data_IF_368471391423
#
_entry.id   IF_368471391423
#
_cell.length_a   1.000
_cell.length_b   1.000
_cell.length_c   1.000
_cell.angle_alpha   90.00
_cell.angle_beta   90.00
_cell.angle_gamma   90.00
#
_symmetry.space_group_name_H-M   'P 1'
#
loop_
_entity.id
_entity.type
_entity.pdbx_description
1 polymer ?
#
# COMPACT_ATOMS: atom_id res chain seq x y z
N UNK A 1 9.08 -2.99 -1.63
CA UNK A 1 9.05 -2.47 0.07
C UNK A 1 9.20 -0.83 0.04
N UNK A 2 10.22 -0.52 0.17
CA UNK A 2 10.59 1.03 0.44
C UNK A 2 9.29 1.97 -0.02
N UNK A 3 8.67 1.78 -1.60
CA UNK A 3 7.63 2.92 -2.05
C UNK A 3 6.41 3.01 -1.50
N UNK A 4 6.52 1.53 -0.86
CA UNK A 4 4.83 0.93 -0.19
C UNK A 4 5.08 1.59 1.29
N UNK A 5 6.27 1.91 2.15
CA UNK A 5 6.31 2.27 3.48
C UNK A 5 6.64 3.63 3.35
N UNK A 6 7.06 4.17 2.25
CA UNK A 6 7.23 5.62 2.03
C UNK A 6 5.82 6.42 1.98
N UNK A 7 4.68 5.22 0.80
CA UNK A 7 3.46 5.87 0.82
C UNK A 7 2.15 5.96 1.88
N UNK A 8 2.73 4.43 2.62
CA UNK A 8 2.08 4.85 4.34
C UNK A 8 2.03 5.65 5.28
N UNK A 9 3.59 6.11 5.20
CA UNK A 9 3.94 7.23 5.64
C UNK A 9 3.31 8.31 5.74
N UNK A 10 3.64 9.17 4.21
CA UNK A 10 3.22 10.10 3.41
C UNK A 10 2.09 10.13 3.79
N UNK A 11 1.16 8.97 3.56
CA UNK A 11 -0.66 9.21 3.76
C UNK A 11 -1.31 9.46 5.31
N UNK A 12 -0.51 8.27 6.11
CA UNK A 12 -0.89 8.68 7.40
C UNK A 12 -0.16 10.27 8.33
N UNK A 13 0.68 10.47 7.71
CA UNK A 13 1.35 12.04 8.22
C UNK A 13 0.10 13.12 7.51
N UNK A 14 0.16 13.12 5.93
CA UNK A 14 -0.73 14.46 5.37
C UNK A 14 -1.75 14.20 4.67
N UNK A 15 -2.48 12.90 4.62
CA UNK A 15 -3.59 13.14 3.64
C UNK A 15 -4.65 12.30 4.15
N UNK A 16 -5.92 13.50 4.00
CA UNK A 16 -7.38 12.73 4.69
C UNK A 16 -8.07 12.11 3.44
N UNK A 17 -8.58 11.68 4.29
CA UNK A 17 -9.81 10.54 3.82
C UNK A 17 -11.09 11.18 3.69
N UNK A 18 -11.60 12.44 3.99
CA UNK A 18 -12.56 13.51 3.84
C UNK A 18 -13.40 13.43 2.58
N UNK A 19 -13.15 13.14 1.61
CA UNK A 19 -13.52 12.82 0.39
C UNK A 19 -14.16 11.63 0.08
N UNK A 20 -13.40 10.37 0.62
CA UNK A 20 -13.66 8.82 0.50
C UNK A 20 -14.67 8.43 1.37
N UNK A 21 -14.53 9.15 2.76
CA UNK A 21 -15.35 8.20 3.71
C UNK A 21 -15.61 9.46 4.79
N UNK A 22 -15.23 11.52 4.71
CA UNK A 22 -15.85 12.17 5.12
C UNK A 22 -15.32 11.47 6.49
N UNK A 23 -14.06 10.99 6.93
CA UNK A 23 -12.84 10.96 8.02
C UNK A 23 -11.61 11.91 8.04
N UNK A 24 -11.05 12.86 9.28
CA UNK A 24 -10.15 12.71 9.53
C UNK A 24 -9.53 11.21 9.51
N UNK A 25 -8.09 11.14 8.63
CA UNK A 25 -7.63 9.62 8.92
C UNK A 25 -6.06 10.14 9.14
N UNK A 26 -5.44 11.95 9.36
CA UNK A 26 -4.22 11.78 9.17
C UNK A 26 -3.39 13.05 10.52
N UNK A 27 -2.44 12.39 10.70
CA UNK A 27 -1.31 13.27 12.23
C UNK A 27 -1.32 14.80 11.68
N UNK A 28 -1.37 15.48 10.59
CA UNK A 28 -1.97 16.97 10.31
C UNK A 28 -3.43 16.94 10.43
N UNK A 29 -3.85 15.96 10.33
CA UNK A 29 -5.53 16.68 10.76
C UNK A 29 -5.95 15.97 12.37
N UNK A 30 -4.83 16.30 13.23
CA UNK A 30 -5.10 15.04 14.33
C UNK A 30 -5.30 14.41 14.95
N UNK A 31 -5.07 13.32 13.92
CA UNK A 31 -4.99 12.22 14.64
C UNK A 31 -3.92 11.31 14.98
N UNK A 32 -3.65 10.25 15.88
CA UNK A 32 -2.57 9.90 16.68
C UNK A 32 -2.67 8.17 15.53
N UNK A 33 -1.32 7.72 16.13
CA UNK A 33 -0.84 6.86 15.86
C UNK A 33 -2.00 4.86 15.76
N UNK A 34 -2.98 5.29 16.47
CA UNK A 34 -3.71 4.21 16.69
C UNK A 34 -4.93 4.28 15.70
N UNK A 35 -4.95 5.77 15.19
CA UNK A 35 -6.35 6.60 14.29
C UNK A 35 -5.44 6.70 12.72
N UNK A 36 -4.90 7.00 12.68
CA UNK A 36 -3.96 7.10 11.17
C UNK A 36 -4.08 6.46 10.23
N UNK A 37 -4.51 6.47 9.19
CA UNK A 37 -4.84 5.27 8.26
C UNK A 37 -4.72 5.88 6.72
N UNK A 38 -4.59 4.85 5.71
CA UNK A 38 -4.62 5.05 4.68
C UNK A 38 -5.94 4.16 4.19
N UNK A 39 -6.69 5.17 4.23
CA UNK A 39 -8.18 4.50 3.74
C UNK A 39 -8.06 4.33 2.14
N UNK A 40 -9.25 3.45 1.97
CA UNK A 40 -9.31 2.24 0.29
C UNK A 40 -10.03 3.76 0.13
N UNK A 41 -10.18 3.60 -1.56
CA UNK A 41 -10.93 4.95 -2.37
C UNK A 41 -12.52 4.76 -2.08
N UNK A 42 -13.12 5.70 -2.27
CA UNK A 42 -14.69 5.79 -1.98
C UNK A 42 -15.34 4.13 -3.29
N UNK A 43 -16.34 4.07 -2.31
CA UNK A 43 -16.97 2.91 -3.21
C UNK A 43 -17.73 3.26 -4.65
N UNK A 44 -17.87 4.62 -4.83
CA UNK A 44 -17.90 4.76 -6.30
C UNK A 44 -16.84 4.92 -7.23
N UNK A 45 -16.09 4.66 -6.92
CA UNK A 45 -14.48 4.79 -8.00
C UNK A 45 -14.79 2.79 -8.41
N UNK A 46 -15.20 1.99 -7.62
CA UNK A 46 -15.55 0.49 -8.41
C UNK A 46 -14.08 0.16 -7.61
N UNK A 47 -13.66 -0.72 -8.62
CA UNK A 47 -12.03 -1.26 -8.54
C UNK A 47 -10.99 -1.00 -9.45
N UNK A 48 -10.98 0.78 -9.36
CA UNK A 48 -9.93 0.75 -10.41
C UNK A 48 -8.37 0.51 -10.12
N UNK A 49 -7.65 0.71 -10.88
CA UNK A 49 -5.82 0.78 -10.53
C UNK A 49 -5.75 2.39 -9.60
N UNK A 50 -6.41 3.08 -10.07
CA UNK A 50 -6.00 4.63 -9.42
C UNK A 50 -5.01 5.07 -9.61
N UNK A 51 -4.34 4.90 -11.16
CA UNK A 51 -2.90 5.27 -11.82
C UNK A 51 -3.18 6.74 -11.33
N UNK A 52 -1.75 7.32 -10.94
CA UNK A 52 -1.51 8.85 -10.81
C UNK A 52 -2.10 9.37 -12.40
N UNK A 53 -1.57 8.83 -13.47
CA UNK A 53 -1.62 9.38 -15.05
C UNK A 53 -3.25 8.51 -15.66
N UNK A 54 -3.97 8.22 -14.55
CA UNK A 54 -4.97 7.67 -15.29
C UNK A 54 -6.12 8.41 -15.43
N UNK A 55 -7.59 7.85 -15.89
CA UNK A 55 -8.48 9.51 -16.03
C UNK A 55 -9.37 9.74 -15.20
N UNK A 56 -9.19 9.21 -13.88
CA UNK A 56 -9.30 9.88 -12.46
C UNK A 56 -8.14 10.28 -12.45
N UNK A 57 -7.62 11.17 -11.33
CA UNK A 57 -6.75 11.85 -11.34
C UNK A 57 -5.93 12.79 -12.63
N UNK A 58 -5.44 11.87 -13.69
CA UNK A 58 -4.61 12.49 -14.79
C UNK A 58 -3.90 13.69 -14.82
N UNK A 59 -2.83 12.66 -13.86
CA UNK A 59 -1.61 13.80 -13.43
C UNK A 59 -1.90 14.66 -11.80
N UNK A 60 -3.12 14.91 -11.44
CA UNK A 60 -2.96 15.61 -10.78
C UNK A 60 -3.26 14.79 -9.35
N UNK A 61 -1.62 15.40 -8.53
CA UNK A 61 -1.32 14.70 -7.54
C UNK A 61 -2.07 15.02 -6.58
N UNK A 62 -2.92 15.86 -6.16
CA UNK A 62 -3.39 16.11 -5.29
C UNK A 62 -5.23 15.65 -5.57
N UNK A 63 -5.33 15.78 -6.36
CA UNK A 63 -6.66 15.19 -6.60
C UNK A 63 -6.60 13.25 -6.32
N UNK A 64 -5.43 12.85 -6.60
CA UNK A 64 -5.06 11.13 -6.55
C UNK A 64 -5.10 11.34 -5.36
N UNK A 65 -4.47 11.92 -3.86
CA UNK A 65 -4.74 11.56 -2.94
C UNK A 65 -5.57 11.97 -2.29
N UNK A 66 -6.41 12.83 -2.80
CA UNK A 66 -8.09 12.91 -2.72
C UNK A 66 -8.67 12.01 -2.83
N UNK A 67 -8.82 11.34 -3.94
CA UNK A 67 -9.60 9.92 -4.35
C UNK A 67 -9.38 8.98 -4.13
N UNK A 68 -8.13 8.86 -2.88
CA UNK A 68 -7.81 7.28 -2.30
C UNK A 68 -6.18 6.58 -3.35
N UNK A 69 -5.83 7.17 -4.18
CA UNK A 69 -4.86 6.58 -5.38
C UNK A 69 -3.63 6.06 -4.04
N UNK A 70 -3.63 6.50 -3.31
CA UNK A 70 -2.23 6.29 -2.03
C UNK A 70 -2.56 4.94 -1.53
N UNK A 71 -4.00 4.54 -0.94
CA UNK A 71 -4.33 2.86 -1.74
C UNK A 71 -3.79 1.90 -2.10
N UNK A 72 -4.21 2.04 -2.93
CA UNK A 72 -3.97 1.42 -4.35
C UNK A 72 -2.30 1.82 -4.56
N UNK A 73 -1.87 2.88 -4.34
CA UNK A 73 -0.32 2.36 -4.53
C UNK A 73 0.41 1.80 -3.67
N UNK A 74 0.26 1.92 -2.33
CA UNK A 74 0.53 0.80 -0.99
C UNK A 74 0.09 -0.42 -1.23
N UNK A 75 -0.69 -0.93 -1.77
CA UNK A 75 -1.24 -2.19 -2.04
C UNK A 75 -0.25 -2.32 -3.14
N UNK A 76 -0.69 -2.52 -3.80
CA UNK A 76 0.23 -2.73 -5.54
C UNK A 76 1.59 -2.55 -5.21
N UNK A 77 2.60 -2.13 -4.66
CA UNK A 77 3.52 -1.75 -4.44
C UNK A 77 4.03 -2.54 -3.14
N UNK A 78 3.36 -2.23 -2.07
CA UNK A 78 3.65 -4.03 -1.03
C UNK A 78 3.32 -5.09 -1.78
N UNK A 79 2.24 -5.56 -2.37
CA UNK A 79 2.21 -6.99 -3.33
C UNK A 79 3.58 -7.32 -4.31
N UNK A 80 3.81 -6.50 -4.58
CA UNK A 80 5.32 -6.98 -5.67
C UNK A 80 6.31 -7.02 -4.67
N UNK A 81 6.21 -6.05 -3.34
CA UNK A 81 7.44 -6.16 -2.26
C UNK A 81 7.25 -7.40 -1.35
N UNK A 82 6.31 -7.69 -1.55
CA UNK A 82 6.22 -9.13 -0.75
C UNK A 82 6.55 -10.47 -1.47
N UNK A 83 6.40 -10.19 -2.94
CA UNK A 83 6.93 -10.85 -4.23
C UNK A 83 8.34 -11.10 -4.06
N UNK A 84 8.89 -10.14 -4.10
CA UNK A 84 10.43 -9.14 -4.23
C UNK A 84 11.37 -10.07 -2.66
N UNK A 85 10.40 -10.27 -1.67
CA UNK A 85 11.19 -10.95 -0.48
C UNK A 85 11.14 -11.96 -0.46
N UNK A 86 9.84 -12.85 -1.36
CA UNK A 86 9.93 -14.24 -1.09
C UNK A 86 10.92 -14.59 -2.31
N UNK A 87 11.73 -14.04 -3.49
CA UNK A 87 12.17 -14.27 -4.44
C UNK A 87 13.52 -14.02 -3.90
N UNK A 88 13.75 -12.71 -2.93
CA UNK A 88 14.94 -12.60 -2.30
C UNK A 88 15.30 -13.97 -1.15
N UNK A 89 14.69 -14.63 -0.30
CA UNK A 89 14.67 -15.40 0.50
C UNK A 89 14.90 -16.91 -0.59
N UNK A 90 14.51 -17.25 -1.61
CA UNK A 90 14.75 -18.35 -2.57
C UNK A 90 16.23 -18.22 -2.70
N UNK A 91 16.47 -17.09 -3.43
CA UNK A 91 17.61 -16.54 -3.85
C UNK A 91 18.92 -16.55 -3.05
N UNK A 92 18.64 -16.43 -1.37
CA UNK A 92 19.66 -16.75 -0.04
C UNK A 92 19.86 -18.33 0.09
N UNK A 93 18.68 -18.62 0.13
CA UNK A 93 18.71 -20.02 0.79
C UNK A 93 19.46 -20.84 -0.54
N UNK A 94 19.33 -20.44 -1.54
CA UNK A 94 20.69 -21.02 -3.01
C UNK A 94 22.10 -20.86 -2.74
N UNK A 95 22.02 -19.02 -2.28
CA UNK A 95 23.55 -18.89 -2.06
C UNK A 95 24.28 -19.56 -1.23
N UNK A 96 23.56 -19.92 -0.21
CA UNK A 96 24.13 -20.58 1.21
C UNK A 96 23.37 -22.08 1.10
N UNK A 97 23.55 -22.63 0.03
CA UNK A 97 23.02 -24.15 -0.37
C UNK A 97 21.73 -24.49 1.37
N UNK A 98 21.26 -23.71 1.67
CA UNK A 98 20.05 -23.91 2.24
C UNK A 98 18.80 -24.49 1.92
N UNK A 99 17.92 -25.18 2.43
CA UNK A 99 17.24 -25.69 1.63
C UNK A 99 15.54 -24.21 2.14
N UNK A 100 14.64 -24.38 1.30
CA UNK A 100 14.00 -22.84 0.78
C UNK A 100 13.07 -22.55 1.70
N UNK A 101 12.80 -24.12 3.31
CA UNK A 101 11.81 -23.97 4.20
C UNK A 101 11.49 -22.34 4.81
N UNK A 102 11.72 -21.40 4.74
CA UNK A 102 11.96 -19.62 5.14
C UNK A 102 10.75 -19.38 4.16
N UNK A 103 11.12 -19.23 2.75
CA UNK A 103 10.73 -18.44 1.38
C UNK A 103 9.34 -19.94 1.77
N UNK A 104 8.98 -21.02 1.82
CA UNK A 104 7.39 -21.64 1.83
C UNK A 104 6.88 -21.48 2.56
N UNK A 105 7.28 -21.57 4.30
CA UNK A 105 6.57 -20.77 5.01
C UNK A 105 6.01 -19.64 5.22
N UNK A 106 6.75 -18.62 4.15
CA UNK A 106 6.34 -17.12 4.12
C UNK A 106 5.13 -16.75 2.74
N UNK A 107 4.58 -17.94 2.26
CA UNK A 107 3.91 -18.06 1.64
C UNK A 107 2.26 -17.96 2.30
N UNK A 108 2.49 -18.65 3.07
CA UNK A 108 1.44 -18.13 4.62
C UNK A 108 0.68 -16.71 4.62
N UNK A 109 2.04 -16.03 5.07
CA UNK A 109 2.19 -14.56 5.40
C UNK A 109 1.39 -14.09 3.86
N UNK A 110 1.97 -14.17 2.40
CA UNK A 110 1.12 -13.87 1.05
C UNK A 110 -0.37 -14.23 1.12
N UNK A 111 -0.26 -15.39 1.57
CA UNK A 111 -2.09 -15.82 1.30
C UNK A 111 -2.88 -15.31 2.15
N UNK A 112 -2.38 -14.72 3.60
CA UNK A 112 -3.53 -14.07 4.23
C UNK A 112 -3.21 -12.15 4.68
N UNK A 113 -2.58 -11.78 3.22
CA UNK A 113 -2.29 -10.44 3.15
C UNK A 113 -3.96 -10.07 2.45
N UNK A 114 -4.45 -9.43 3.08
CA UNK A 114 -5.54 -8.80 2.64
C UNK A 114 -5.07 -7.52 1.89
N UNK A 115 -4.63 -7.60 0.76
CA UNK A 115 -4.18 -6.70 -0.18
C UNK A 115 -5.21 -6.67 -1.40
#
# INVERSE_FOLDING_TARGET
MTIAIGGWFTGTTFVTSWYTHGLASSYLEGCNFLTAAVSTPANSLAHPLLLLWGPEAQGDFTRWCQLGGLWTFVTLHGAFGLIGFMLHQFELARSVQLKPYNAIAFSGFVGGAQI
#
